data_IF_322615722905
#
_entry.id   IF_322615722905
#
_cell.length_a   1.000
_cell.length_b   1.000
_cell.length_c   1.000
_cell.angle_alpha   90.00
_cell.angle_beta   90.00
_cell.angle_gamma   90.00
#
_symmetry.space_group_name_H-M   'P 1'
#
loop_
_entity.id
_entity.type
_entity.pdbx_description
1 polymer ?
#
# COMPACT_ATOMS: atom_id res chain seq x y z
N UNK A 1 4.78 22.02 -1.52
CA UNK A 1 4.74 21.51 -0.43
C UNK A 1 4.69 22.33 0.64
N UNK A 2 3.28 21.86 1.51
CA UNK A 2 2.78 22.16 2.77
C UNK A 2 3.27 21.10 3.34
N UNK A 3 4.29 21.49 4.79
CA UNK A 3 4.21 20.60 5.94
C UNK A 3 3.43 21.13 6.93
N UNK A 4 2.20 20.23 6.76
CA UNK A 4 1.08 20.30 7.69
C UNK A 4 1.71 19.58 9.23
N UNK A 5 2.53 20.18 10.01
CA UNK A 5 2.40 19.59 11.16
C UNK A 5 1.04 19.71 12.28
N UNK A 6 0.62 18.02 12.39
CA UNK A 6 -0.59 17.85 12.97
C UNK A 6 -0.28 16.98 14.38
N UNK A 7 -0.43 17.25 15.38
CA UNK A 7 -0.63 16.40 16.58
C UNK A 7 -1.93 15.94 16.10
N UNK A 8 -1.89 14.53 15.82
CA UNK A 8 -2.81 13.53 16.10
C UNK A 8 -3.13 13.30 17.69
N UNK A 9 -3.97 13.11 18.35
CA UNK A 9 -4.51 12.66 19.33
C UNK A 9 -4.05 11.41 19.87
N UNK A 10 -3.93 10.53 18.42
CA UNK A 10 -4.34 8.93 18.44
C UNK A 10 -3.30 8.41 18.02
N UNK A 11 -2.01 8.76 18.62
CA UNK A 11 -0.22 9.02 17.99
C UNK A 11 0.17 9.05 19.84
N UNK A 12 1.80 8.50 20.12
CA UNK A 12 2.02 8.82 21.31
C UNK A 12 3.10 9.79 21.35
N UNK A 13 3.29 10.66 22.12
CA UNK A 13 4.01 12.20 21.92
C UNK A 13 5.14 12.17 21.44
N UNK A 14 5.61 11.45 20.58
CA UNK A 14 6.98 11.20 19.93
C UNK A 14 6.88 11.22 18.57
N UNK A 15 5.06 10.97 17.86
CA UNK A 15 5.11 10.56 16.79
C UNK A 15 4.44 11.89 16.36
N UNK A 16 4.99 12.49 15.27
CA UNK A 16 4.73 13.92 14.18
C UNK A 16 4.01 13.13 13.24
N UNK A 17 3.07 13.35 12.81
CA UNK A 17 2.34 13.73 11.81
C UNK A 17 2.73 14.55 10.75
N UNK A 18 4.18 14.23 9.77
CA UNK A 18 3.92 15.16 8.70
C UNK A 18 3.77 14.30 7.92
N UNK A 19 2.58 15.49 7.54
CA UNK A 19 1.49 15.29 6.31
C UNK A 19 2.65 16.44 4.82
N UNK A 20 2.95 15.20 3.96
CA UNK A 20 3.68 15.53 3.15
C UNK A 20 2.90 15.80 1.90
N UNK A 21 2.02 16.50 1.36
CA UNK A 21 1.29 16.95 0.42
C UNK A 21 2.20 17.55 -0.79
N UNK A 22 2.33 17.09 -1.82
CA UNK A 22 3.11 17.71 -2.94
C UNK A 22 2.03 18.25 -4.12
N UNK A 23 1.93 19.09 -4.83
CA UNK A 23 0.53 19.79 -5.85
C UNK A 23 1.52 19.32 -6.80
N UNK A 24 0.83 18.81 -7.90
CA UNK A 24 1.54 18.04 -9.07
C UNK A 24 2.56 18.66 -10.01
N UNK A 25 2.44 20.21 -9.44
CA UNK A 25 3.84 21.00 -9.82
C UNK A 25 5.25 21.24 -8.99
N UNK A 26 4.97 20.43 -7.94
CA UNK A 26 6.38 20.88 -7.23
C UNK A 26 7.61 19.79 -7.55
N UNK A 27 8.75 20.25 -7.64
CA UNK A 27 10.07 19.82 -8.14
C UNK A 27 10.72 19.02 -7.45
N UNK A 28 11.36 18.44 -8.09
CA UNK A 28 12.99 17.18 -7.19
C UNK A 28 13.61 17.46 -5.61
N UNK A 29 14.01 18.31 -5.72
CA UNK A 29 14.10 19.31 -4.74
C UNK A 29 13.66 19.91 -3.51
N UNK A 30 11.68 19.88 -3.75
CA UNK A 30 10.97 20.00 -2.68
C UNK A 30 10.62 18.60 -2.38
N UNK A 31 10.52 17.49 -3.31
CA UNK A 31 10.65 15.91 -2.70
C UNK A 31 11.40 15.52 -1.95
N UNK A 32 12.47 15.90 -2.40
CA UNK A 32 13.42 15.23 -1.76
C UNK A 32 14.18 16.09 -0.16
N UNK A 33 13.64 17.54 0.14
CA UNK A 33 13.68 17.96 0.94
C UNK A 33 12.69 17.52 1.84
N UNK A 34 11.52 17.33 1.62
CA UNK A 34 10.53 16.79 2.80
C UNK A 34 11.12 15.39 3.17
N UNK A 35 11.50 14.33 1.90
CA UNK A 35 12.11 13.32 2.55
C UNK A 35 13.05 13.27 3.07
N UNK A 36 14.37 14.11 3.05
CA UNK A 36 15.20 14.32 3.73
C UNK A 36 14.31 14.85 5.47
N UNK A 37 13.42 15.66 5.19
CA UNK A 37 12.52 16.00 7.01
C UNK A 37 12.05 15.00 7.74
N UNK A 38 11.89 14.48 6.80
CA UNK A 38 11.28 12.73 7.22
C UNK A 38 11.93 11.70 7.23
N UNK A 39 13.65 11.50 7.37
CA UNK A 39 14.78 11.19 7.52
C UNK A 39 14.67 11.01 9.26
N UNK A 40 15.24 9.45 9.91
CA UNK A 40 14.94 9.59 11.76
C UNK A 40 13.50 9.40 12.09
N UNK A 41 12.55 9.87 11.45
CA UNK A 41 11.11 9.24 11.41
C UNK A 41 10.82 7.98 11.19
N UNK A 42 10.18 7.64 12.55
CA UNK A 42 9.75 5.82 12.73
C UNK A 42 8.35 6.10 12.04
N UNK A 43 7.56 7.09 11.21
CA UNK A 43 6.12 7.36 11.12
C UNK A 43 6.26 8.42 10.58
N UNK A 44 5.29 8.02 9.07
CA UNK A 44 4.89 9.26 7.83
C UNK A 44 3.95 9.18 7.26
N UNK A 45 3.03 9.97 7.19
CA UNK A 45 1.74 10.08 5.98
C UNK A 45 2.29 11.08 5.39
N UNK A 46 2.01 10.39 3.90
CA UNK A 46 2.46 10.62 2.77
C UNK A 46 1.07 10.35 1.78
N UNK A 47 0.55 11.78 0.97
CA UNK A 47 -0.02 12.27 -0.20
C UNK A 47 0.85 12.10 -1.41
N UNK A 48 0.55 11.33 -2.19
CA UNK A 48 0.84 10.91 -3.54
C UNK A 48 0.11 11.64 -4.78
N UNK A 49 0.80 12.80 -5.22
CA UNK A 49 0.27 13.26 -6.61
C UNK A 49 0.66 13.32 -7.73
N UNK A 50 2.38 12.61 -7.85
CA UNK A 50 2.96 12.56 -8.97
C UNK A 50 3.82 11.10 -8.86
N UNK A 51 3.66 10.54 -10.40
CA UNK A 51 5.15 9.19 -10.54
C UNK A 51 6.55 9.71 -9.80
N UNK A 52 6.83 11.12 -10.02
CA UNK A 52 8.02 11.07 -9.44
C UNK A 52 8.35 11.28 -8.12
N UNK A 53 6.96 11.57 -7.38
CA UNK A 53 7.14 11.47 -5.69
C UNK A 53 7.02 10.13 -5.07
N UNK A 54 6.02 9.46 -6.36
CA UNK A 54 6.36 7.56 -5.72
C UNK A 54 7.81 7.09 -6.35
N UNK A 55 7.91 7.26 -7.24
CA UNK A 55 10.22 6.96 -7.14
C UNK A 55 10.67 7.65 -6.12
N UNK A 56 10.69 8.41 -5.55
CA UNK A 56 11.55 9.42 -4.61
C UNK A 56 11.16 8.37 -3.06
N UNK A 57 10.15 7.51 -2.98
CA UNK A 57 9.95 6.68 -1.55
C UNK A 57 10.66 5.55 -2.60
N UNK A 58 10.58 5.44 -3.24
CA UNK A 58 11.27 3.70 -3.64
C UNK A 58 12.89 3.60 -2.92
N UNK A 59 13.31 4.89 -3.50
CA UNK A 59 15.06 4.77 -2.85
C UNK A 59 15.00 5.52 -1.47
N UNK A 60 14.17 5.45 -0.53
CA UNK A 60 13.61 5.70 1.13
C UNK A 60 13.92 4.85 1.42
N UNK A 61 14.56 3.99 2.09
CA UNK A 61 14.41 2.84 3.32
C UNK A 61 15.15 2.43 4.77
N UNK A 62 15.68 3.59 5.06
CA UNK A 62 17.02 3.40 6.18
C UNK A 62 16.61 3.62 7.59
N UNK A 63 15.32 4.02 8.23
CA UNK A 63 14.64 4.15 9.34
C UNK A 63 13.50 3.76 10.01
N UNK A 64 12.28 3.46 8.40
CA UNK A 64 10.82 3.94 8.40
C UNK A 64 10.17 2.39 9.36
N UNK A 65 9.46 2.90 9.74
CA UNK A 65 8.82 1.42 10.45
C UNK A 65 7.48 1.61 10.20
N UNK A 66 6.63 3.12 10.21
CA UNK A 66 5.29 2.78 9.67
C UNK A 66 5.31 3.74 8.69
N UNK A 67 4.31 3.57 7.62
CA UNK A 67 4.06 4.23 6.19
C UNK A 67 2.27 4.62 6.38
N UNK A 68 2.16 5.52 5.87
CA UNK A 68 0.64 5.55 5.77
C UNK A 68 0.47 6.13 3.84
N UNK A 69 0.31 5.43 2.94
CA UNK A 69 0.61 6.15 1.70
C UNK A 69 -0.84 6.34 1.16
N UNK A 70 -1.27 7.56 0.75
CA UNK A 70 -2.81 7.50 -0.10
C UNK A 70 -2.06 8.18 -1.45
N UNK A 71 -2.51 7.31 -2.08
CA UNK A 71 -2.34 7.61 -4.06
C UNK A 71 -3.47 8.23 -4.11
N UNK A 72 -3.66 9.90 -5.22
CA UNK A 72 -4.53 10.36 -5.20
C UNK A 72 -5.20 9.58 -6.75
N UNK A 73 -6.33 9.46 -7.32
CA UNK A 73 -6.73 8.91 -8.59
C UNK A 73 -6.81 9.81 -9.27
N UNK A 74 -5.85 9.35 -10.49
CA UNK A 74 -5.84 10.27 -11.18
C UNK A 74 -4.52 10.80 -11.47
N UNK A 75 -3.62 10.67 -10.69
CA UNK A 75 -2.27 11.36 -10.22
C UNK A 75 -1.29 10.31 -10.35
N UNK A 76 -1.17 9.13 -10.84
CA UNK A 76 -0.41 8.59 -11.04
C UNK A 76 -0.54 7.34 -12.43
N UNK A 77 0.36 6.89 -12.96
CA UNK A 77 -0.11 5.77 -13.97
C UNK A 77 0.07 4.76 -13.21
N UNK A 78 -0.99 3.63 -13.46
CA UNK A 78 -1.34 2.61 -12.69
C UNK A 78 0.06 1.79 -12.65
N UNK A 79 1.17 1.52 -13.50
CA UNK A 79 2.08 0.89 -13.27
C UNK A 79 3.53 1.77 -12.31
N UNK A 80 3.07 3.33 -11.95
CA UNK A 80 3.91 4.13 -11.27
C UNK A 80 3.70 3.72 -9.40
N UNK A 81 2.34 3.98 -9.48
CA UNK A 81 1.94 3.45 -8.02
C UNK A 81 2.60 2.30 -7.89
N UNK A 82 2.29 1.28 -8.42
CA UNK A 82 3.08 -0.10 -8.79
C UNK A 82 4.28 -0.50 -8.20
N UNK A 83 5.38 0.79 -8.89
CA UNK A 83 6.43 0.26 -8.93
C UNK A 83 7.32 1.02 -7.59
N UNK A 84 6.31 1.92 -7.41
CA UNK A 84 6.99 2.80 -6.22
C UNK A 84 6.77 1.68 -4.68
N UNK A 85 4.86 1.00 -4.79
CA UNK A 85 5.16 0.17 -3.90
C UNK A 85 5.97 -1.00 -4.06
N UNK A 86 6.53 -1.92 -4.88
CA UNK A 86 7.22 -2.71 -5.11
C UNK A 86 8.98 -2.50 -4.39
N UNK A 87 9.19 -1.06 -4.60
CA UNK A 87 10.12 -0.61 -3.85
C UNK A 87 9.78 -0.54 -2.05
N UNK A 88 9.06 -0.69 -1.65
CA UNK A 88 9.09 -0.81 -0.46
C UNK A 88 9.16 -1.87 0.11
N UNK A 89 8.78 -2.81 -0.94
CA UNK A 89 9.52 -4.08 -0.39
C UNK A 89 10.87 -4.55 0.36
N UNK A 90 11.90 -3.44 -0.26
CA UNK A 90 12.97 -3.80 0.46
C UNK A 90 13.50 -2.94 1.51
N UNK A 91 12.65 -2.13 1.61
CA UNK A 91 12.59 -1.80 3.20
C UNK A 91 12.78 -2.68 4.50
N UNK A 92 14.04 -2.31 5.17
CA UNK A 92 14.71 -3.52 5.92
C UNK A 92 13.95 -2.96 7.77
N UNK A 93 13.34 -1.74 7.32
CA UNK A 93 12.27 -1.84 8.84
C UNK A 93 11.32 -1.10 8.87
N UNK A 94 10.88 -1.05 7.78
CA UNK A 94 9.20 -1.11 7.37
C UNK A 94 8.11 -2.42 8.45
N UNK A 95 7.42 -2.22 9.17
CA UNK A 95 6.95 -3.11 10.14
C UNK A 95 5.39 -2.80 9.69
N UNK A 96 4.82 -1.39 9.46
CA UNK A 96 3.15 -1.34 8.93
C UNK A 96 3.22 -0.27 7.81
N UNK A 97 2.43 -0.90 6.75
CA UNK A 97 2.34 0.34 5.81
C UNK A 97 0.78 0.01 5.47
N UNK A 98 0.11 1.04 5.51
CA UNK A 98 -1.12 1.36 4.87
C UNK A 98 -1.32 1.86 3.90
N UNK A 99 -2.06 1.57 2.52
CA UNK A 99 -1.71 2.15 1.60
C UNK A 99 -3.12 2.20 0.93
N UNK A 100 -3.52 3.61 0.69
CA UNK A 100 -4.97 3.97 0.20
C UNK A 100 -4.46 3.94 -1.97
N UNK A 101 -4.65 3.04 -2.29
CA UNK A 101 -4.85 3.29 -3.83
C UNK A 101 -6.39 2.90 -4.36
N UNK A 102 -7.62 3.42 -3.81
CA UNK A 102 -8.72 3.52 -4.33
C UNK A 102 -9.03 4.39 -5.44
N UNK A 103 -9.81 3.76 -6.79
CA UNK A 103 -9.81 4.52 -7.72
C UNK A 103 -8.50 4.87 -8.25
N UNK A 104 -7.49 4.22 -8.32
CA UNK A 104 -5.68 4.16 -9.04
C UNK A 104 -6.10 3.36 -11.03
N UNK A 105 -7.03 2.90 -11.02
CA UNK A 105 -6.87 1.99 -12.15
C UNK A 105 -6.03 0.95 -12.15
N UNK A 106 -5.94 0.51 -10.86
CA UNK A 106 -5.19 -0.62 -10.71
C UNK A 106 -5.53 -1.89 -11.28
N UNK A 107 -4.47 -2.84 -12.34
CA UNK A 107 -4.54 -3.44 -12.93
C UNK A 107 -3.94 -4.95 -12.31
N UNK A 108 -4.11 -6.37 -13.61
CA UNK A 108 -3.73 -7.36 -12.77
C UNK A 108 -2.13 -7.23 -12.73
N UNK A 109 -1.33 -7.11 -13.18
CA UNK A 109 -0.33 -6.35 -13.61
C UNK A 109 0.36 -5.49 -12.01
N UNK A 110 -0.63 -4.49 -11.95
CA UNK A 110 -0.03 -4.02 -10.44
C UNK A 110 -0.64 -4.97 -9.74
N UNK A 111 -1.37 -5.61 -9.19
CA UNK A 111 -2.13 -6.70 -8.56
C UNK A 111 -0.56 -7.70 -8.06
N UNK A 112 0.31 -8.05 -9.17
CA UNK A 112 1.32 -8.72 -8.97
C UNK A 112 2.37 -8.03 -8.36
N UNK A 113 2.55 -6.38 -8.79
CA UNK A 113 3.57 -5.68 -8.12
C UNK A 113 3.21 -5.56 -6.65
N UNK A 114 2.31 -5.39 -6.24
CA UNK A 114 1.56 -5.17 -4.83
C UNK A 114 2.40 -6.98 -3.90
N UNK A 115 1.92 -7.41 -4.51
CA UNK A 115 2.12 -9.18 -4.08
C UNK A 115 3.00 -9.12 -3.62
N UNK A 116 4.42 -8.67 -4.39
CA UNK A 116 5.36 -8.66 -4.29
C UNK A 116 6.09 -8.04 -2.73
N UNK A 117 4.70 -7.34 -2.16
CA UNK A 117 5.57 -7.15 -0.77
C UNK A 117 5.83 -8.04 0.07
N UNK A 118 5.04 -9.32 0.06
CA UNK A 118 5.16 -10.71 0.54
C UNK A 118 7.19 -10.95 0.85
N UNK A 119 7.37 -10.76 0.33
CA UNK A 119 9.09 -11.07 0.38
C UNK A 119 9.92 -9.25 1.63
N UNK A 120 9.18 -8.65 2.01
CA UNK A 120 9.16 -7.51 2.82
C UNK A 120 10.34 -8.00 4.04
N UNK A 121 11.24 -7.73 4.27
CA UNK A 121 11.80 -8.46 5.50
C UNK A 121 11.13 -8.31 6.81
N UNK A 122 10.67 -7.05 6.90
CA UNK A 122 10.00 -6.68 8.53
C UNK A 122 8.26 -6.09 8.22
N UNK A 123 7.83 -6.34 7.26
CA UNK A 123 6.79 -6.18 7.12
C UNK A 123 5.37 -7.08 7.79
N UNK A 124 5.03 -6.48 9.32
CA UNK A 124 4.61 -7.41 10.26
C UNK A 124 2.50 -6.94 10.34
N UNK A 125 2.26 -5.63 9.34
CA UNK A 125 1.11 -4.98 9.30
C UNK A 125 0.84 -4.67 8.07
N UNK A 126 -0.35 -5.28 7.40
CA UNK A 126 -0.25 -4.90 5.59
C UNK A 126 -1.60 -4.18 5.72
N UNK A 127 -2.13 -2.98 5.32
CA UNK A 127 -3.60 -2.22 5.21
C UNK A 127 -3.47 -1.90 3.90
N UNK A 128 -4.20 -2.48 2.73
CA UNK A 128 -4.33 -2.13 1.25
C UNK A 128 -6.00 -1.42 1.00
N UNK A 129 -6.51 -0.80 0.67
CA UNK A 129 -7.52 0.03 0.37
C UNK A 129 -7.21 -0.47 -1.28
N UNK A 130 -7.86 -1.55 -1.95
CA UNK A 130 -7.82 -1.21 -3.29
C UNK A 130 -9.40 -1.45 -4.32
N UNK A 131 -9.91 -0.48 -3.21
CA UNK A 131 -11.35 -0.25 -4.00
C UNK A 131 -11.79 0.29 -5.30
N UNK A 132 -12.57 0.11 -5.89
CA UNK A 132 -12.82 0.61 -6.99
C UNK A 132 -11.74 0.47 -8.52
N UNK A 133 -11.44 -0.63 -8.15
CA UNK A 133 -10.28 -0.87 -9.41
C UNK A 133 -10.65 -1.60 -10.15
N UNK A 134 -9.78 -1.89 -11.55
CA UNK A 134 -9.89 -3.19 -12.48
C UNK A 134 -9.44 -4.40 -12.02
N UNK A 135 -9.55 -4.92 -10.58
CA UNK A 135 -9.15 -5.78 -10.06
C UNK A 135 -9.82 -7.19 -10.32
N UNK A 136 -9.23 -8.08 -11.32
CA UNK A 136 -9.95 -9.33 -12.06
C UNK A 136 -9.77 -10.07 -11.53
N UNK A 137 -10.18 -11.55 -11.72
CA UNK A 137 -9.42 -13.12 -10.90
C UNK A 137 -8.27 -13.02 -10.81
N UNK A 138 -7.07 -12.96 -12.19
CA UNK A 138 -5.41 -13.05 -12.06
C UNK A 138 -5.12 -12.07 -11.12
N UNK A 139 -5.70 -10.88 -10.55
CA UNK A 139 -5.12 -10.09 -9.95
C UNK A 139 -5.59 -10.25 -8.32
N UNK A 140 -6.23 -10.58 -8.46
CA UNK A 140 -6.86 -11.50 -6.75
C UNK A 140 -6.06 -12.70 -6.13
N UNK A 141 -5.58 -13.44 -7.72
CA UNK A 141 -4.58 -14.75 -7.73
C UNK A 141 -3.04 -14.01 -7.53
N UNK A 142 -2.53 -13.30 -7.68
CA UNK A 142 -1.55 -12.51 -7.30
C UNK A 142 -1.78 -11.73 -5.98
N UNK A 143 -2.59 -11.20 -5.36
CA UNK A 143 -2.63 -10.87 -4.14
C UNK A 143 -2.68 -12.29 -3.04
N UNK A 144 -2.95 -13.28 -3.70
CA UNK A 144 -3.72 -14.39 -2.98
C UNK A 144 -1.83 -15.25 -2.14
N UNK A 145 -0.90 -14.56 -3.27
CA UNK A 145 0.60 -14.89 -2.36
C UNK A 145 0.83 -14.25 -1.83
N UNK A 146 0.38 -13.04 -0.83
CA UNK A 146 0.59 -12.64 0.27
C UNK A 146 0.30 -13.78 1.51
N UNK A 147 0.12 -14.43 0.92
CA UNK A 147 -0.03 -15.73 2.50
C UNK A 147 1.53 -16.29 2.74
N UNK A 148 2.57 -16.44 1.76
CA UNK A 148 3.57 -16.54 2.12
C UNK A 148 4.18 -15.53 2.58
N UNK A 149 3.48 -14.51 2.89
CA UNK A 149 4.60 -13.58 3.49
C UNK A 149 5.43 -13.69 5.14
N UNK A 150 6.19 -14.23 5.37
CA UNK A 150 6.50 -15.22 6.43
C UNK A 150 6.72 -14.03 8.04
N UNK A 151 6.94 -12.95 8.05
CA UNK A 151 6.14 -12.17 9.26
C UNK A 151 4.85 -11.87 9.02
N UNK A 152 4.64 -11.56 8.08
CA UNK A 152 2.99 -10.62 7.59
C UNK A 152 1.76 -11.75 9.19
N UNK A 153 1.75 -10.50 9.87
CA UNK A 153 1.00 -10.87 11.22
C UNK A 153 -0.62 -10.70 11.17
N UNK A 154 -1.04 -8.94 10.38
CA UNK A 154 -2.19 -8.65 10.26
C UNK A 154 -2.05 -8.06 8.71
N UNK A 155 -3.65 -8.61 7.85
CA UNK A 155 -3.25 -8.24 6.44
C UNK A 155 -5.11 -7.74 6.69
N UNK A 156 -4.97 -6.88 6.01
CA UNK A 156 -6.35 -6.14 5.62
C UNK A 156 -6.43 -5.61 4.16
N UNK A 157 -7.44 -6.04 3.31
CA UNK A 157 -7.44 -5.66 2.41
C UNK A 157 -9.05 -5.65 2.21
N UNK A 158 -9.20 -4.39 1.45
CA UNK A 158 -10.25 -3.66 0.58
C UNK A 158 -10.17 -3.99 -1.02
N UNK A 159 -11.27 -4.81 -1.32
CA UNK A 159 -11.39 -4.83 -2.60
C UNK A 159 -13.01 -4.89 -3.29
N UNK A 160 -13.55 -3.66 -2.55
CA UNK A 160 -14.92 -3.44 -2.71
C UNK A 160 -15.03 -2.94 -4.42
N UNK A 161 -16.23 -2.97 -5.00
CA UNK A 161 -15.90 -2.50 -6.13
C UNK A 161 -15.05 -2.75 -7.51
N UNK A 162 -14.44 -4.22 -7.61
CA UNK A 162 -13.73 -4.71 -8.42
C UNK A 162 -14.41 -5.98 -9.18
N UNK A 163 -13.63 -6.37 -10.34
CA UNK A 163 -14.12 -7.52 -11.36
C UNK A 163 -13.88 -8.74 -10.93
N UNK A 164 -13.80 -8.90 -9.36
CA UNK A 164 -13.50 -10.14 -8.83
C UNK A 164 -14.39 -11.44 -9.15
N UNK A 165 -14.41 -12.42 -9.94
CA UNK A 165 -15.37 -13.66 -9.94
C UNK A 165 -14.48 -14.43 -9.10
N UNK A 166 -15.69 -15.94 -8.55
CA UNK A 166 -15.47 -16.43 -8.36
C UNK A 166 -14.04 -17.29 -7.96
N UNK A 167 -13.91 -17.79 -8.89
CA UNK A 167 -11.57 -18.26 -9.39
C UNK A 167 -10.73 -16.90 -8.32
N UNK A 168 -11.10 -16.25 -8.16
CA UNK A 168 -10.73 -14.98 -8.02
C UNK A 168 -10.85 -14.81 -6.58
N UNK A 169 -12.19 -15.49 -5.95
CA UNK A 169 -12.69 -14.89 -4.37
C UNK A 169 -11.58 -16.43 -3.89
N UNK A 170 -12.06 -17.56 -4.60
CA UNK A 170 -11.65 -19.02 -4.62
C UNK A 170 -10.04 -18.76 -4.12
N UNK A 171 -9.43 -18.10 -5.06
CA UNK A 171 -7.63 -17.69 -4.72
C UNK A 171 -7.63 -16.96 -3.68
N UNK A 172 -7.84 -16.05 -3.03
CA UNK A 172 -8.04 -14.79 -1.95
C UNK A 172 -8.50 -15.81 -0.82
N UNK A 173 -9.23 -16.59 -0.74
CA UNK A 173 -9.42 -18.11 0.31
C UNK A 173 -7.98 -18.49 0.71
N UNK A 174 -7.22 -18.26 0.40
CA UNK A 174 -5.90 -18.88 0.29
C UNK A 174 -5.31 -18.66 1.87
N UNK A 175 -5.39 -17.08 1.30
CA UNK A 175 -4.76 -16.53 2.62
C UNK A 175 -5.16 -16.97 3.48
N UNK A 176 -6.47 -17.59 3.66
CA UNK A 176 -7.10 -18.00 5.69
C UNK A 176 -5.90 -18.72 5.67
N UNK A 177 -4.83 -19.57 5.32
CA UNK A 177 -3.89 -20.69 5.38
C UNK A 177 -2.72 -20.07 5.72
N UNK A 178 -2.62 -18.39 5.50
CA UNK A 178 -1.15 -18.52 5.94
C UNK A 178 -0.68 -18.48 7.11
N UNK A 179 0.30 -18.91 7.58
CA UNK A 179 0.95 -19.59 8.88
C UNK A 179 1.11 -18.60 9.60
N UNK A 180 1.53 -17.51 9.15
CA UNK A 180 1.91 -16.42 10.39
C UNK A 180 0.97 -15.27 10.13
N UNK A 181 -0.57 -15.18 9.58
CA UNK A 181 -1.03 -14.49 9.73
C UNK A 181 -2.32 -15.10 10.81
N UNK A 182 -2.19 -14.03 11.80
CA UNK A 182 -3.27 -14.45 12.26
C UNK A 182 -5.16 -12.96 12.67
N UNK A 183 -4.59 -12.15 11.84
CA UNK A 183 -5.93 -11.53 11.65
C UNK A 183 -5.48 -11.36 10.08
N UNK A 184 -6.70 -11.64 9.34
CA UNK A 184 -7.10 -11.66 8.09
C UNK A 184 -8.80 -10.23 8.09
N UNK A 185 -8.65 -9.22 7.19
CA UNK A 185 -9.34 -8.90 6.73
C UNK A 185 -9.48 -8.87 5.30
N UNK A 186 -10.89 -9.42 4.95
CA UNK A 186 -10.93 -9.13 2.98
C UNK A 186 -12.01 -8.55 2.90
N UNK A 187 -12.53 -7.56 2.27
CA UNK A 187 -13.90 -6.98 1.85
C UNK A 187 -13.94 -7.18 0.37
N UNK A 188 -14.73 -7.59 0.05
CA UNK A 188 -14.98 -8.51 -1.39
C UNK A 188 -16.35 -7.77 -1.54
N UNK A 189 -17.26 -6.82 -1.29
CA UNK A 189 -18.49 -6.21 -1.32
C UNK A 189 -18.53 -5.92 -3.46
N UNK A 190 -19.79 -5.60 -4.00
CA UNK A 190 -19.96 -5.89 -5.35
C UNK A 190 -19.10 -6.11 -6.22
N UNK A 191 -18.57 -7.23 -5.93
CA UNK A 191 -17.49 -8.13 -7.06
C UNK A 191 -18.77 -8.82 -7.49
N UNK A 192 -17.86 -9.55 -8.54
CA UNK A 192 -19.10 -10.90 -9.36
C UNK A 192 -18.56 -12.12 -8.69
N UNK A 193 -18.21 -12.38 -7.42
CA UNK A 193 -18.48 -13.60 -6.77
C UNK A 193 -19.12 -14.66 -7.40
N UNK A 194 -20.50 -14.38 -6.86
CA UNK A 194 -21.43 -15.68 -7.46
C UNK A 194 -21.38 -16.62 -6.32
N UNK A 195 -22.23 -17.77 -6.41
CA UNK A 195 -22.42 -18.62 -5.39
C UNK A 195 -21.36 -19.78 -5.45
N UNK A 196 -20.61 -20.06 -6.18
CA UNK A 196 -18.92 -20.78 -6.44
C UNK A 196 -18.03 -20.30 -5.48
N UNK A 197 -18.30 -19.61 -5.18
CA UNK A 197 -16.87 -18.35 -4.80
C UNK A 197 -17.03 -18.18 -3.44
#
# INVERSE_FOLDING_TARGET
IFFRRTMSSLLPAEVWDLIVEFAASDCLSRVDRGLREALGRRYVRWTCHSTRAARALASWTGTLRTLKLKIVPDALAVGAAADAIGALRDAPHLHTLTLDCSRCGLDAGSAQRLAALKDAPSLHTLALDLSCNGIGAAGAEALAALKDAPRLQTLTIDLHNNAIGAAGAQALAALAGAKGLHTLSLGLVNNAVGPDG
#
